data_IF_153017430325
#
_entry.id   IF_153017430325
#
_cell.length_a   1.000
_cell.length_b   1.000
_cell.length_c   1.000
_cell.angle_alpha   90.00
_cell.angle_beta   90.00
_cell.angle_gamma   90.00
#
_symmetry.space_group_name_H-M   'P 1'
#
loop_
_entity.id
_entity.type
_entity.pdbx_description
1 polymer ?
#
# COMPACT_ATOMS: atom_id res chain seq x y z
N UNK A 1 1.85 -9.07 9.72
CA UNK A 1 1.22 -7.54 9.47
C UNK A 1 3.17 -7.16 8.80
N UNK A 2 2.79 -6.57 7.75
CA UNK A 2 3.99 -6.18 7.47
C UNK A 2 4.73 -5.27 8.05
N UNK A 3 6.21 -5.39 8.38
CA UNK A 3 6.74 -4.45 9.66
C UNK A 3 7.85 -3.77 9.26
N UNK A 4 8.55 -4.92 8.19
CA UNK A 4 9.97 -4.40 7.57
C UNK A 4 9.60 -4.18 6.36
N UNK A 5 10.94 -3.38 5.39
CA UNK A 5 11.01 -3.12 3.97
C UNK A 5 10.97 -4.28 3.50
N UNK A 6 11.61 -5.69 3.82
CA UNK A 6 12.13 -7.08 3.61
C UNK A 6 10.37 -7.97 2.53
N UNK A 7 9.45 -7.81 3.88
CA UNK A 7 7.73 -8.00 3.72
C UNK A 7 7.48 -7.06 2.81
N UNK A 8 7.59 -5.95 2.46
CA UNK A 8 6.87 -5.06 1.41
C UNK A 8 7.23 -5.93 -0.14
N UNK A 9 8.75 -6.06 -0.29
CA UNK A 9 9.08 -6.47 -1.49
C UNK A 9 9.02 -7.84 -1.58
N UNK A 10 8.52 -8.57 -0.58
CA UNK A 10 8.35 -10.22 -1.01
C UNK A 10 7.02 -10.22 -1.39
N UNK A 11 5.91 -9.64 -0.63
CA UNK A 11 4.56 -9.10 -1.18
C UNK A 11 4.47 -8.52 -2.12
N UNK A 12 5.11 -7.96 -3.12
CA UNK A 12 5.00 -7.43 -4.21
C UNK A 12 4.26 -7.63 -5.45
N UNK A 13 3.17 -7.23 -5.41
CA UNK A 13 1.85 -7.69 -6.40
C UNK A 13 0.71 -7.79 -5.64
N UNK A 14 0.89 -8.18 -4.34
CA UNK A 14 -0.09 -8.76 -3.03
C UNK A 14 -1.05 -7.46 -3.01
N UNK A 15 -2.10 -7.61 -2.27
CA UNK A 15 -3.44 -6.34 -2.04
C UNK A 15 -3.20 -6.54 -0.85
N UNK A 16 -2.90 -5.44 -0.28
CA UNK A 16 -2.72 -4.66 0.95
C UNK A 16 -3.42 -3.73 1.54
N UNK A 17 -3.60 -3.33 2.78
CA UNK A 17 -4.49 -2.03 3.44
C UNK A 17 -3.40 -1.47 4.14
N UNK A 18 -3.22 -0.16 4.23
CA UNK A 18 -2.47 0.32 5.04
C UNK A 18 -2.85 1.45 5.48
N UNK A 19 -2.49 1.21 6.59
CA UNK A 19 -3.23 2.58 7.85
C UNK A 19 -1.58 3.54 8.13
N UNK A 20 -1.75 5.05 8.15
CA UNK A 20 -0.72 6.48 8.13
C UNK A 20 -0.76 6.61 9.26
N UNK A 21 0.43 7.61 9.84
CA UNK A 21 -0.07 8.20 10.79
C UNK A 21 -0.63 9.76 10.59
N UNK A 22 0.02 10.57 9.32
CA UNK A 22 -0.27 11.46 8.56
C UNK A 22 -1.11 10.93 7.54
N UNK A 23 -2.02 12.04 6.90
CA UNK A 23 -2.69 11.58 5.65
C UNK A 23 -1.85 11.70 4.62
N UNK A 24 -2.06 10.97 3.27
CA UNK A 24 -1.23 10.86 2.59
C UNK A 24 -2.52 10.77 1.40
N UNK A 25 -2.28 12.08 0.40
CA UNK A 25 -3.32 11.62 -0.56
C UNK A 25 -4.88 12.37 0.28
N UNK A 26 -4.78 13.07 1.70
CA UNK A 26 -6.30 13.31 2.05
C UNK A 26 -6.59 12.00 3.14
N UNK A 27 -6.09 10.81 2.82
CA UNK A 27 -6.24 9.62 3.39
C UNK A 27 -5.73 8.83 4.24
N UNK A 28 -6.13 9.06 5.76
CA UNK A 28 -5.55 7.81 6.40
C UNK A 28 -5.18 6.47 6.55
N UNK A 29 -6.22 5.61 5.64
CA UNK A 29 -6.50 4.29 5.61
C UNK A 29 -6.59 4.36 4.28
N UNK A 30 -5.56 3.44 3.65
CA UNK A 30 -5.39 3.12 1.93
C UNK A 30 -5.58 1.25 2.01
N UNK A 31 -6.03 1.20 0.68
CA UNK A 31 -5.82 0.07 -0.02
C UNK A 31 -5.72 0.05 -1.09
N UNK A 32 -4.42 -1.32 -1.84
CA UNK A 32 -3.69 -1.23 -3.30
C UNK A 32 -3.33 -2.33 -3.30
N UNK A 33 -2.69 -2.28 -3.90
CA UNK A 33 -1.65 -3.62 -4.78
C UNK A 33 -0.16 -2.85 -4.30
N UNK A 34 0.87 -3.77 -3.98
CA UNK A 34 2.29 -3.66 -3.66
C UNK A 34 2.76 -3.53 -5.17
N UNK A 35 3.19 -2.24 -5.60
CA UNK A 35 4.18 -2.39 -7.13
C UNK A 35 5.56 -2.36 -6.42
N UNK A 36 6.01 -2.04 -5.53
CA UNK A 36 7.19 -2.65 -5.24
C UNK A 36 7.53 -1.23 -3.64
N UNK A 37 9.08 -1.61 -3.33
CA UNK A 37 9.51 -0.60 -2.23
C UNK A 37 11.05 0.10 -2.74
N UNK A 38 10.93 1.37 -3.15
CA UNK A 38 12.11 2.20 -3.60
C UNK A 38 12.85 2.73 -2.33
N UNK A 39 13.95 2.21 -1.51
CA UNK A 39 14.50 3.27 -0.69
C UNK A 39 13.57 2.62 0.47
N UNK A 40 12.84 3.77 0.85
CA UNK A 40 12.37 3.76 2.12
C UNK A 40 10.71 4.34 1.83
N UNK A 41 10.43 3.99 0.64
CA UNK A 41 8.96 4.64 0.27
C UNK A 41 8.46 3.11 -0.78
N UNK A 42 7.38 2.97 -0.04
CA UNK A 42 6.38 1.99 -1.10
C UNK A 42 5.25 2.73 -1.81
N UNK A 43 5.53 1.97 -2.83
CA UNK A 43 4.72 2.08 -4.32
C UNK A 43 3.58 1.18 -4.21
N UNK A 44 2.22 2.19 -3.82
CA UNK A 44 0.98 1.53 -4.36
C UNK A 44 -0.21 1.73 -5.22
N UNK A 45 -0.88 0.60 -5.58
CA UNK A 45 -1.38 0.97 -7.23
C UNK A 45 -2.76 1.01 -6.05
N UNK A 46 -3.00 2.25 -6.60
CA UNK A 46 -5.27 2.28 -5.72
C UNK A 46 -5.87 2.13 -6.84
N UNK A 47 -6.97 1.47 -6.84
CA UNK A 47 -7.93 1.46 -7.48
C UNK A 47 -8.69 3.00 -6.97
N UNK A 48 -8.76 4.25 -7.63
CA UNK A 48 -10.26 4.79 -7.48
C UNK A 48 -11.26 4.82 -8.63
N UNK A 49 -12.66 4.09 -7.63
CA UNK A 49 -13.52 3.98 -7.99
C UNK A 49 -14.41 5.34 -8.59
N UNK A 50 -13.69 5.99 -8.83
CA UNK A 50 -14.97 7.81 -9.85
C UNK A 50 -14.18 8.11 -11.20
N UNK A 51 -12.94 7.68 -11.07
CA UNK A 51 -12.18 7.72 -12.51
C UNK A 51 -11.46 6.62 -12.94
N UNK A 52 -11.47 5.76 -14.10
CA UNK A 52 -11.01 4.46 -14.48
C UNK A 52 -9.24 4.51 -14.69
N UNK A 53 -8.63 5.51 -13.82
CA UNK A 53 -7.11 5.48 -13.70
C UNK A 53 -6.66 4.77 -12.21
N UNK A 54 -6.15 3.84 -13.06
CA UNK A 54 -5.37 3.14 -11.55
C UNK A 54 -3.73 4.50 -11.28
N UNK A 55 -4.15 5.02 -10.05
CA UNK A 55 -3.20 6.04 -9.20
C UNK A 55 -1.98 5.42 -8.38
N UNK A 56 -0.86 5.72 -8.85
CA UNK A 56 0.51 5.14 -8.15
C UNK A 56 0.38 5.92 -6.83
N UNK A 57 0.17 5.54 -5.72
CA UNK A 57 0.71 6.46 -4.49
C UNK A 57 1.79 5.83 -4.14
N UNK A 58 2.54 7.10 -3.64
CA UNK A 58 4.12 6.77 -2.93
C UNK A 58 3.89 7.05 -1.28
N UNK A 59 4.02 6.00 -0.73
CA UNK A 59 3.70 6.47 1.43
C UNK A 59 5.54 6.39 1.56
N UNK A 60 6.02 6.79 2.46
CA UNK A 60 6.96 6.59 3.25
C UNK A 60 6.77 5.71 4.48
N UNK A 61 8.13 4.42 4.30
CA UNK A 61 7.05 3.63 5.44
C UNK A 61 7.33 3.89 6.87
N UNK A 62 8.26 5.11 7.49
CA UNK A 62 7.97 5.75 8.52
C UNK A 62 6.89 6.34 9.11
N UNK A 63 5.75 6.49 7.78
CA UNK A 63 4.40 6.85 7.95
C UNK A 63 3.31 5.81 7.82
N UNK A 64 3.85 4.52 7.67
CA UNK A 64 3.65 3.50 8.11
C UNK A 64 2.98 2.92 9.39
N UNK A 65 1.67 3.32 9.81
CA UNK A 65 1.37 2.83 11.12
C UNK A 65 1.31 1.34 10.78
N UNK A 66 0.39 0.69 10.15
CA UNK A 66 -0.27 -0.59 10.34
C UNK A 66 -0.56 -1.17 9.06
N UNK A 67 0.44 -2.17 8.79
CA UNK A 67 0.49 -2.35 6.96
C UNK A 67 -0.37 -4.44 7.00
N UNK A 68 -1.01 -4.53 6.51
CA UNK A 68 -2.12 -6.37 6.67
C UNK A 68 -2.17 -6.45 4.87
N UNK A 69 -1.41 -7.95 4.75
CA UNK A 69 -1.97 -8.32 3.31
C UNK A 69 -3.89 -8.38 3.69
N UNK A 70 -4.30 -8.09 2.52
CA UNK A 70 -5.76 -8.28 2.00
C UNK A 70 -5.55 -9.63 1.15
N UNK A 71 -6.04 -10.72 2.22
CA UNK A 71 -6.05 -11.92 1.73
C UNK A 71 -7.17 -11.85 0.26
N UNK A 72 -6.56 -12.02 -0.98
CA UNK A 72 -7.16 -12.14 -2.38
C UNK A 72 -7.75 -13.82 -2.23
N UNK A 73 -8.86 -13.60 -1.80
CA UNK A 73 -9.60 -15.36 -2.07
C UNK A 73 -10.33 -15.27 -3.53
N UNK A 74 -9.29 -15.71 -4.41
CA UNK A 74 -9.57 -16.01 -5.64
C UNK A 74 -10.99 -16.84 -5.85
N UNK A 75 -11.90 -16.95 -6.12
CA UNK A 75 -12.99 -17.64 -6.49
C UNK A 75 -12.92 -18.20 -7.87
#
# INVERSE_FOLDING_TARGET
PLIKREDFERFSGSLIQVSLFQKEGGLKKIEGKILGVLKDVLMLEIDQERDAEKSVLKISLSNIRKANLKPSFGL
#
